data_IF_724739059715
#
_entry.id   IF_724739059715
#
_cell.length_a   1.000
_cell.length_b   1.000
_cell.length_c   1.000
_cell.angle_alpha   90.00
_cell.angle_beta   90.00
_cell.angle_gamma   90.00
#
_symmetry.space_group_name_H-M   'P 1'
#
loop_
_entity.id
_entity.type
_entity.pdbx_description
1 polymer ?
#
# COMPACT_ATOMS: atom_id res chain seq x y z
N UNK A 1 28.47 -22.67 33.49
CA UNK A 1 27.05 -23.47 33.10
C UNK A 1 27.15 -24.12 31.83
N UNK A 2 27.10 -25.43 31.95
CA UNK A 2 26.90 -25.57 30.38
C UNK A 2 26.18 -25.57 29.33
N UNK A 3 26.55 -25.70 27.70
CA UNK A 3 25.27 -25.50 27.30
C UNK A 3 24.43 -26.30 26.94
N UNK A 4 23.05 -26.02 27.72
CA UNK A 4 21.92 -27.04 26.96
C UNK A 4 21.99 -27.79 25.89
N UNK A 5 22.04 -29.10 25.77
CA UNK A 5 21.95 -29.86 24.74
C UNK A 5 20.63 -29.79 23.96
N UNK A 6 20.68 -28.92 23.61
CA UNK A 6 18.88 -28.64 22.62
C UNK A 6 18.54 -29.94 21.58
N UNK A 7 19.45 -30.95 21.27
CA UNK A 7 19.56 -31.91 20.25
C UNK A 7 18.77 -33.12 21.01
N UNK A 8 19.13 -33.75 22.40
CA UNK A 8 18.72 -34.68 22.74
C UNK A 8 16.51 -33.59 23.03
N UNK A 9 16.54 -33.01 23.21
CA UNK A 9 15.16 -32.66 23.18
C UNK A 9 14.49 -33.09 22.56
N UNK A 10 15.18 -32.45 21.08
CA UNK A 10 14.36 -32.93 19.76
C UNK A 10 14.29 -34.73 19.37
N UNK A 11 15.15 -35.31 19.37
CA UNK A 11 15.35 -37.13 19.77
C UNK A 11 14.54 -37.28 20.26
N UNK A 12 14.30 -37.18 21.85
CA UNK A 12 13.18 -37.29 22.73
C UNK A 12 11.73 -37.34 22.40
N UNK A 13 11.18 -36.42 21.03
CA UNK A 13 9.95 -36.03 20.23
C UNK A 13 9.93 -37.12 19.12
N UNK A 14 11.07 -37.87 18.62
CA UNK A 14 11.21 -38.18 17.27
C UNK A 14 10.45 -40.17 18.07
N UNK A 15 11.45 -40.42 18.97
CA UNK A 15 10.82 -41.75 19.19
C UNK A 15 9.44 -42.33 20.16
N UNK A 16 8.63 -41.49 20.42
CA UNK A 16 7.29 -41.76 20.79
C UNK A 16 6.11 -41.59 19.83
N UNK A 17 6.59 -41.48 18.83
CA UNK A 17 5.64 -41.39 16.95
C UNK A 17 5.79 -43.10 16.65
N UNK A 18 6.59 -43.92 17.21
CA UNK A 18 7.06 -45.28 16.14
C UNK A 18 5.98 -46.57 16.56
N UNK A 19 5.27 -46.40 17.29
CA UNK A 19 4.02 -47.44 18.00
C UNK A 19 2.85 -47.01 17.97
N UNK A 20 2.43 -46.67 16.87
CA UNK A 20 0.40 -47.16 16.85
C UNK A 20 -0.06 -47.07 15.15
N UNK A 21 -0.36 -47.82 14.63
CA UNK A 21 -1.15 -48.33 13.38
C UNK A 21 -1.19 -47.37 12.25
N UNK A 22 -1.58 -47.73 11.04
CA UNK A 22 -1.78 -47.49 10.00
C UNK A 22 -3.06 -46.71 9.99
N UNK A 23 -3.13 -45.93 10.07
CA UNK A 23 -4.18 -45.12 10.39
C UNK A 23 -4.33 -44.21 8.79
N UNK A 24 -5.51 -44.49 8.31
CA UNK A 24 -5.92 -43.34 6.68
C UNK A 24 -5.87 -41.74 7.32
N UNK A 25 -4.39 -41.02 7.06
CA UNK A 25 -4.50 -39.54 7.21
C UNK A 25 -5.35 -39.15 5.94
N UNK A 26 -7.09 -38.65 6.13
CA UNK A 26 -7.35 -38.33 5.13
C UNK A 26 -7.04 -36.75 6.03
N UNK A 27 -6.28 -36.14 5.03
CA UNK A 27 -6.48 -34.56 4.32
C UNK A 27 -7.40 -34.06 4.93
N UNK A 28 -7.25 -33.21 6.27
CA UNK A 28 -9.01 -32.86 6.50
C UNK A 28 -8.42 -31.73 5.32
N UNK A 29 -9.64 -31.38 5.00
CA UNK A 29 -9.59 -30.19 4.25
C UNK A 29 -9.71 -29.18 5.17
N UNK A 30 -8.77 -28.13 5.39
CA UNK A 30 -8.34 -26.93 6.24
C UNK A 30 -9.83 -26.58 5.76
N UNK A 31 -10.60 -26.39 6.93
CA UNK A 31 -11.71 -25.33 7.22
C UNK A 31 -11.28 -23.87 7.41
N UNK A 32 -11.91 -23.20 6.70
CA UNK A 32 -11.39 -21.84 6.65
C UNK A 32 -11.65 -21.17 8.30
N UNK A 33 -10.73 -20.43 8.73
CA UNK A 33 -10.88 -20.11 9.66
C UNK A 33 -11.62 -19.00 9.90
N UNK A 34 -12.78 -19.20 10.20
CA UNK A 34 -13.74 -17.86 10.74
C UNK A 34 -13.03 -17.29 11.99
N UNK A 35 -12.65 -15.45 11.51
CA UNK A 35 -12.42 -14.50 12.67
C UNK A 35 -12.46 -14.60 13.30
N UNK A 36 -11.94 -15.01 14.76
CA UNK A 36 -12.32 -14.73 15.91
C UNK A 36 -13.15 -13.00 16.02
N UNK A 37 -14.20 -12.96 16.59
CA UNK A 37 -14.51 -12.12 16.89
C UNK A 37 -13.88 -10.37 17.48
N UNK A 38 -13.06 -9.95 16.60
CA UNK A 38 -12.58 -8.85 17.49
C UNK A 38 -13.09 -7.85 16.89
N UNK A 39 -13.31 -6.74 18.50
CA UNK A 39 -14.58 -6.09 18.16
C UNK A 39 -14.06 -5.00 16.80
N UNK A 40 -15.00 -4.61 15.99
CA UNK A 40 -14.74 -3.75 14.83
C UNK A 40 -14.21 -2.42 15.02
N UNK A 41 -14.08 -2.00 15.87
CA UNK A 41 -13.02 -1.17 15.96
C UNK A 41 -11.41 -0.45 15.84
N UNK A 42 -10.92 -2.22 16.02
CA UNK A 42 -9.75 -2.67 15.83
C UNK A 42 -9.50 -2.41 14.32
N UNK A 43 -10.17 -2.78 12.91
CA UNK A 43 -10.04 -3.10 12.03
C UNK A 43 -9.31 -2.77 11.06
N UNK A 44 -9.37 -0.96 11.03
CA UNK A 44 -8.46 -0.25 10.47
C UNK A 44 -7.42 0.53 11.31
N UNK A 45 -5.77 1.13 10.24
CA UNK A 45 -4.94 1.61 11.28
C UNK A 45 -4.54 2.83 10.58
N UNK A 46 -4.66 4.09 11.11
CA UNK A 46 -5.01 4.78 10.20
C UNK A 46 -3.20 5.19 9.90
N UNK A 47 -2.83 5.62 9.27
CA UNK A 47 -1.71 5.90 8.31
C UNK A 47 -1.32 7.41 8.00
N UNK A 48 -0.36 7.91 7.95
CA UNK A 48 0.61 8.99 7.15
C UNK A 48 0.50 8.44 5.79
N UNK A 49 0.25 9.09 4.50
CA UNK A 49 1.25 9.65 3.30
C UNK A 49 1.97 10.12 3.52
N UNK A 50 3.43 9.98 3.23
CA UNK A 50 4.36 11.16 3.24
C UNK A 50 4.08 12.04 2.53
N UNK A 51 3.64 12.35 1.68
CA UNK A 51 3.26 13.11 0.31
C UNK A 51 2.44 14.43 1.05
N UNK A 52 2.09 14.09 2.32
CA UNK A 52 1.19 14.99 2.69
C UNK A 52 2.61 16.30 3.11
N UNK A 53 3.79 16.12 2.92
CA UNK A 53 4.77 16.56 3.79
C UNK A 53 5.45 17.22 2.36
N UNK A 54 5.32 17.01 0.96
CA UNK A 54 5.90 17.60 -0.05
C UNK A 54 6.71 18.44 -0.50
N UNK A 55 6.48 19.79 0.21
CA UNK A 55 6.64 20.77 0.11
C UNK A 55 8.17 20.85 1.43
N UNK A 56 8.04 20.38 2.69
CA UNK A 56 8.93 20.90 3.41
C UNK A 56 9.93 19.65 3.23
N UNK A 57 9.63 18.19 2.77
CA UNK A 57 10.64 17.09 2.19
C UNK A 57 11.44 17.22 1.39
N UNK A 58 10.85 18.21 0.04
CA UNK A 58 11.54 18.43 -1.03
C UNK A 58 12.22 19.81 -1.20
N UNK A 59 12.24 20.69 0.25
CA UNK A 59 13.07 21.85 -0.25
C UNK A 59 13.89 21.59 1.57
N UNK A 60 14.15 20.36 2.39
CA UNK A 60 15.09 20.68 3.30
C UNK A 60 14.21 20.64 4.18
N UNK A 61 13.37 21.72 4.75
CA UNK A 61 12.80 21.95 5.95
C UNK A 61 12.51 21.15 6.77
N UNK A 62 12.25 19.55 5.99
CA UNK A 62 11.69 18.47 7.00
C UNK A 62 12.50 17.39 6.13
N UNK A 63 12.64 16.29 7.49
CA UNK A 63 13.26 14.74 6.93
C UNK A 63 12.56 14.04 7.17
N UNK A 64 12.63 12.48 6.82
CA UNK A 64 11.45 11.48 6.80
C UNK A 64 11.73 11.38 8.33
N UNK A 65 12.73 11.64 9.27
CA UNK A 65 12.57 11.44 10.45
C UNK A 65 11.90 12.01 11.04
N UNK A 66 11.46 13.95 10.61
CA UNK A 66 10.93 14.79 11.49
C UNK A 66 9.51 14.28 11.21
N UNK A 67 9.24 13.24 10.11
CA UNK A 67 7.32 13.04 9.95
C UNK A 67 7.39 11.70 10.48
N UNK A 68 8.39 10.99 10.77
CA UNK A 68 7.98 9.94 11.74
C UNK A 68 7.77 10.51 13.01
N UNK A 69 8.66 11.07 13.99
CA UNK A 69 8.50 11.83 14.82
C UNK A 69 7.46 12.66 14.98
N UNK A 70 6.58 13.56 14.13
CA UNK A 70 5.20 13.76 13.80
C UNK A 70 4.07 12.66 13.76
N UNK A 71 4.22 11.66 13.33
CA UNK A 71 3.20 10.55 13.63
C UNK A 71 3.19 9.74 14.53
N UNK A 72 3.95 10.17 15.38
CA UNK A 72 4.46 9.70 16.88
C UNK A 72 3.48 10.43 17.86
N UNK A 73 3.88 11.45 17.99
CA UNK A 73 3.45 12.58 18.73
C UNK A 73 1.76 12.96 18.12
N UNK A 74 1.59 12.61 16.64
CA UNK A 74 0.08 12.91 16.99
C UNK A 74 -0.95 11.54 16.34
N UNK A 75 -0.26 10.20 17.06
CA UNK A 75 -0.55 9.46 17.47
C UNK A 75 -1.06 8.38 16.22
N UNK A 76 -0.45 8.51 15.02
CA UNK A 76 -0.84 8.07 13.80
C UNK A 76 -0.55 6.21 13.83
N UNK A 77 -0.97 5.39 13.53
CA UNK A 77 -0.80 3.48 13.42
C UNK A 77 0.61 3.40 12.61
N UNK A 78 0.58 4.11 11.47
CA UNK A 78 1.73 3.91 10.70
C UNK A 78 2.09 5.08 9.70
N UNK A 79 3.09 5.30 8.57
CA UNK A 79 3.44 5.59 8.11
C UNK A 79 3.53 5.59 6.38
N UNK A 80 2.85 6.00 5.25
CA UNK A 80 3.24 5.18 3.98
C UNK A 80 4.75 6.02 3.37
N UNK A 81 5.97 5.42 3.32
CA UNK A 81 6.81 6.47 3.35
C UNK A 81 7.12 6.20 1.76
N UNK A 82 6.93 7.69 1.30
CA UNK A 82 7.02 7.89 -0.13
C UNK A 82 8.39 7.92 -0.99
N UNK A 83 9.12 6.84 -1.29
CA UNK A 83 10.20 6.83 -1.68
C UNK A 83 11.07 8.29 -2.80
N UNK A 84 10.43 8.93 -3.52
CA UNK A 84 10.68 10.20 -3.59
C UNK A 84 11.72 11.07 -2.44
N UNK A 85 11.37 10.89 -1.26
CA UNK A 85 11.52 11.63 -0.18
C UNK A 85 13.43 10.86 0.28
N UNK A 86 13.47 9.66 -0.04
CA UNK A 86 14.77 8.89 0.44
C UNK A 86 16.01 9.69 -0.53
N UNK A 87 17.21 9.99 0.30
CA UNK A 87 18.21 10.76 -0.08
C UNK A 87 19.21 10.24 -1.55
N UNK A 88 18.64 11.17 -2.91
CA UNK A 88 19.12 10.71 -4.30
C UNK A 88 18.58 9.87 -4.48
N UNK A 89 16.90 9.75 -4.51
CA UNK A 89 16.03 9.17 -5.49
C UNK A 89 16.36 10.29 -7.01
N UNK A 90 16.24 9.38 -7.73
CA UNK A 90 15.71 7.93 -8.05
C UNK A 90 16.92 6.82 -7.80
N UNK A 91 17.96 7.07 -7.56
CA UNK A 91 19.24 6.00 -6.92
C UNK A 91 18.30 5.35 -5.64
N UNK A 92 18.45 3.97 -5.89
CA UNK A 92 18.93 3.48 -4.23
C UNK A 92 19.49 4.02 -2.80
N UNK A 93 18.52 4.25 -2.05
CA UNK A 93 19.22 4.19 -0.75
C UNK A 93 19.99 3.69 -0.22
N UNK A 94 21.21 3.83 0.61
CA UNK A 94 21.89 3.05 1.48
C UNK A 94 21.22 2.17 2.30
N UNK A 95 21.02 1.05 2.36
CA UNK A 95 21.00 -0.30 3.45
C UNK A 95 21.18 0.64 5.00
N UNK A 96 21.84 1.46 5.38
CA UNK A 96 22.12 1.91 6.89
C UNK A 96 21.14 3.06 6.77
N UNK A 97 20.75 3.59 5.74
CA UNK A 97 19.42 4.74 6.09
C UNK A 97 18.42 3.80 6.10
N UNK A 98 18.33 3.09 5.09
CA UNK A 98 16.93 2.10 5.03
C UNK A 98 16.43 1.29 6.46
N UNK A 99 17.69 0.87 7.08
CA UNK A 99 17.44 0.47 8.55
C UNK A 99 17.27 0.98 9.37
N UNK A 100 18.09 2.61 9.11
CA UNK A 100 17.71 3.67 10.36
C UNK A 100 16.53 4.00 10.03
N UNK A 101 16.16 4.43 9.34
CA UNK A 101 14.28 4.70 8.96
C UNK A 101 13.39 3.66 9.64
N UNK A 102 13.71 2.04 9.51
CA UNK A 102 12.80 1.36 9.72
C UNK A 102 13.33 1.00 11.55
N UNK A 103 14.35 0.97 12.15
CA UNK A 103 14.70 1.18 13.13
C UNK A 103 14.10 2.19 14.41
N UNK A 104 14.01 3.43 13.66
CA UNK A 104 13.20 4.86 14.21
C UNK A 104 11.72 4.23 14.52
N UNK A 105 11.18 4.24 12.93
CA UNK A 105 9.59 3.91 13.25
C UNK A 105 9.58 2.71 14.38
N UNK A 106 10.17 1.82 14.29
CA UNK A 106 10.08 0.92 15.36
C UNK A 106 10.01 1.32 16.68
N UNK A 107 11.43 1.95 16.90
CA UNK A 107 11.19 3.04 18.25
C UNK A 107 10.62 3.61 18.41
N UNK A 108 9.91 4.52 17.64
CA UNK A 108 8.16 5.44 18.19
C UNK A 108 7.31 4.64 18.31
N UNK A 109 6.95 3.23 17.74
CA UNK A 109 5.77 2.70 17.85
C UNK A 109 4.76 2.86 16.12
N UNK A 110 5.53 3.52 15.45
CA UNK A 110 5.18 4.03 14.29
C UNK A 110 4.92 2.99 12.82
N UNK A 111 4.09 1.79 12.59
CA UNK A 111 4.07 0.48 12.00
C UNK A 111 4.21 1.63 10.62
N UNK A 112 4.83 0.79 9.17
CA UNK A 112 5.65 1.20 7.96
C UNK A 112 4.35 0.55 7.35
N UNK A 113 3.28 1.14 6.45
CA UNK A 113 2.03 0.91 6.01
C UNK A 113 2.37 0.70 4.80
N UNK A 114 3.39 1.54 4.01
CA UNK A 114 3.91 0.87 2.36
C UNK A 114 4.56 1.87 2.29
N UNK A 115 5.29 2.21 0.93
CA UNK A 115 5.99 2.76 0.30
C UNK A 115 5.90 3.06 -1.35
N UNK A 116 5.84 4.11 -1.87
CA UNK A 116 5.82 4.02 -3.27
C UNK A 116 7.22 4.87 -4.07
N UNK A 117 6.47 4.80 -5.63
CA UNK A 117 7.51 5.01 -6.21
C UNK A 117 6.99 5.82 -7.63
N UNK A 118 7.65 6.33 -8.17
CA UNK A 118 7.07 6.80 -9.77
C UNK A 118 8.21 6.29 -11.08
N UNK A 119 7.55 5.65 -11.66
CA UNK A 119 7.78 4.62 -12.66
C UNK A 119 6.84 5.32 -14.32
N UNK A 120 7.14 4.65 -15.08
CA UNK A 120 6.82 4.89 -16.62
C UNK A 120 6.66 3.74 -17.14
N UNK A 121 5.19 3.00 -17.31
CA UNK A 121 5.15 1.60 -17.81
C UNK A 121 4.29 1.79 -18.93
N UNK A 122 3.59 3.06 -19.38
CA UNK A 122 3.11 3.25 -20.55
C UNK A 122 4.22 4.18 -21.61
N UNK A 123 5.25 3.81 -21.19
CA UNK A 123 6.12 4.26 -22.51
C UNK A 123 6.03 3.40 -23.89
N UNK A 124 6.09 3.68 -24.70
CA UNK A 124 5.99 2.92 -26.32
C UNK A 124 7.63 2.07 -26.16
N UNK A 125 8.75 2.42 -25.77
CA UNK A 125 10.29 2.10 -25.94
C UNK A 125 10.22 0.57 -25.04
N UNK A 126 10.52 -0.32 -25.68
CA UNK A 126 10.98 -1.88 -25.04
C UNK A 126 11.98 -1.61 -24.27
N UNK A 127 13.19 -0.63 -24.41
CA UNK A 127 14.11 -0.70 -23.84
C UNK A 127 14.18 -0.47 -22.17
N UNK A 128 13.59 1.46 -22.91
CA UNK A 128 13.10 2.46 -22.16
C UNK A 128 12.15 1.68 -20.66
N UNK A 129 11.15 0.59 -20.92
CA UNK A 129 10.06 -0.24 -19.87
C UNK A 129 10.86 -0.99 -18.95
N UNK A 130 11.87 -1.42 -19.95
CA UNK A 130 12.86 -3.10 -19.51
C UNK A 130 13.78 -2.03 -18.55
N UNK A 131 14.32 -1.14 -18.46
CA UNK A 131 14.66 -0.08 -17.56
C UNK A 131 14.00 -0.03 -16.34
N UNK A 132 12.48 0.45 -16.61
CA UNK A 132 11.57 1.08 -15.61
C UNK A 132 11.70 -0.65 -14.60
N UNK A 133 11.26 -1.66 -15.49
CA UNK A 133 11.53 -3.01 -14.56
C UNK A 133 12.62 -3.27 -14.14
N UNK A 134 13.82 -2.77 -14.26
CA UNK A 134 15.00 -3.13 -13.53
C UNK A 134 14.87 -2.36 -12.30
N UNK A 135 14.28 -0.94 -12.15
CA UNK A 135 14.01 -0.07 -11.32
C UNK A 135 13.24 -0.34 -10.13
N UNK A 136 11.83 -0.77 -10.39
CA UNK A 136 11.04 -1.09 -9.49
C UNK A 136 10.75 -2.53 -8.88
N UNK A 137 11.89 -3.14 -9.56
CA UNK A 137 12.59 -4.42 -8.92
C UNK A 137 13.72 -4.27 -7.57
N UNK A 138 14.42 -2.84 -8.11
CA UNK A 138 15.31 -2.46 -6.83
C UNK A 138 14.64 -1.43 -6.12
N UNK A 139 13.62 -1.18 -6.00
CA UNK A 139 12.62 -0.19 -5.17
C UNK A 139 12.10 -1.47 -4.32
N UNK A 140 11.63 -2.88 -4.92
CA UNK A 140 10.92 -3.84 -4.32
C UNK A 140 11.82 -4.00 -2.89
N UNK A 141 13.22 -4.46 -2.95
CA UNK A 141 14.38 -4.98 -2.51
C UNK A 141 14.11 -3.66 -1.44
N UNK A 142 14.21 -2.50 -1.62
CA UNK A 142 14.27 -1.16 -0.91
C UNK A 142 12.51 -1.24 0.39
N UNK A 143 11.46 -1.58 -0.68
CA UNK A 143 10.27 -2.02 0.34
C UNK A 143 10.67 -3.09 1.27
N UNK A 144 11.39 -4.59 0.94
CA UNK A 144 11.16 -5.52 1.89
C UNK A 144 12.25 -5.06 2.83
N UNK A 145 13.29 -4.24 2.73
CA UNK A 145 14.60 -4.26 3.91
C UNK A 145 13.64 -3.19 4.80
N UNK A 146 12.56 -2.54 4.36
CA UNK A 146 12.09 -1.43 4.97
C UNK A 146 11.07 -2.37 5.90
N UNK A 147 10.79 -2.76 5.74
CA UNK A 147 9.57 -3.74 6.22
C UNK A 147 7.93 -3.32 5.24
N UNK A 148 8.55 -2.39 4.49
CA UNK A 148 6.84 -2.42 4.50
C UNK A 148 6.30 -3.34 3.00
N UNK A 149 4.84 -3.72 3.58
CA UNK A 149 3.94 -4.63 3.29
C UNK A 149 3.78 -4.75 1.77
N UNK A 150 3.48 -2.83 1.20
CA UNK A 150 2.83 -2.51 -0.31
C UNK A 150 4.02 -1.92 -0.98
N UNK A 151 4.39 -2.17 -1.80
CA UNK A 151 4.67 -0.95 -2.78
C UNK A 151 3.95 -0.40 -4.00
N UNK A 152 3.71 0.89 -3.87
CA UNK A 152 2.96 1.26 -4.78
C UNK A 152 3.92 2.15 -5.95
N UNK A 153 3.43 1.45 -6.96
CA UNK A 153 3.60 1.60 -8.56
C UNK A 153 2.36 2.90 -9.37
N UNK A 154 3.12 2.78 -10.88
CA UNK A 154 2.24 3.68 -11.42
C UNK A 154 2.46 2.42 -12.61
N UNK A 155 0.90 3.05 -13.41
CA UNK A 155 1.20 2.54 -15.26
C UNK A 155 1.57 3.59 -15.73
N UNK A 156 1.81 4.64 -15.80
CA UNK A 156 2.31 5.65 -16.29
C UNK A 156 1.42 6.86 -16.50
N UNK A 157 2.47 7.82 -17.38
CA UNK A 157 1.47 9.47 -17.16
C UNK A 157 0.26 9.66 -17.97
N UNK A 158 0.17 9.14 -19.00
CA UNK A 158 -1.11 9.15 -19.80
C UNK A 158 -0.86 7.78 -21.18
N UNK A 159 -2.21 8.16 -21.59
CA UNK A 159 -1.92 7.03 -22.96
C UNK A 159 -1.26 8.28 -23.99
N UNK A 160 -0.13 7.19 -24.24
CA UNK A 160 0.82 7.40 -25.62
C UNK A 160 0.16 8.00 -27.14
N UNK A 161 0.23 8.75 -27.74
CA UNK A 161 -0.27 9.36 -29.16
C UNK A 161 -0.11 8.08 -30.17
N UNK A 162 -1.36 7.77 -30.56
CA UNK A 162 -1.44 6.68 -32.00
C UNK A 162 -1.55 5.44 -31.15
N UNK A 163 -1.94 4.83 -30.18
CA UNK A 163 -1.89 3.72 -29.31
C UNK A 163 -3.59 3.41 -28.35
N UNK A 164 -3.88 2.73 -28.90
CA UNK A 164 -5.26 2.09 -28.07
C UNK A 164 -4.95 1.66 -26.59
N UNK A 165 -5.78 2.52 -25.42
CA UNK A 165 -5.81 2.03 -24.44
C UNK A 165 -5.47 0.67 -23.90
N UNK A 166 -6.25 -0.03 -25.16
CA UNK A 166 -6.13 -1.82 -25.17
C UNK A 166 -4.31 -2.27 -25.05
N UNK A 167 -4.20 -1.95 -26.15
CA UNK A 167 -2.64 -2.33 -26.60
C UNK A 167 -1.83 -1.93 -25.73
N UNK A 168 -1.90 -0.49 -25.07
CA UNK A 168 -0.82 0.14 -23.80
C UNK A 168 -0.86 -0.92 -22.67
N UNK A 169 -2.09 -1.15 -22.24
CA UNK A 169 -2.85 -2.08 -21.41
C UNK A 169 -2.23 -3.58 -21.44
N UNK A 170 -2.00 -3.91 -22.55
CA UNK A 170 -1.01 -5.28 -23.05
C UNK A 170 0.34 -5.31 -22.04
N UNK A 171 1.03 -4.23 -22.66
CA UNK A 171 2.58 -4.46 -22.29
C UNK A 171 2.36 -3.84 -20.87
N UNK A 172 2.10 -2.92 -20.39
CA UNK A 172 1.72 -2.60 -19.04
C UNK A 172 1.71 -3.85 -17.98
N UNK A 173 0.44 -4.83 -18.27
CA UNK A 173 0.19 -5.85 -17.85
C UNK A 173 1.10 -6.92 -17.52
N UNK A 174 1.94 -7.11 -18.45
CA UNK A 174 2.83 -8.04 -18.81
C UNK A 174 4.24 -7.64 -18.42
N UNK A 175 4.47 -5.84 -17.92
CA UNK A 175 5.62 -5.66 -17.31
C UNK A 175 5.32 -5.63 -15.80
N UNK A 176 4.01 -5.57 -15.56
CA UNK A 176 3.45 -5.47 -14.01
C UNK A 176 3.52 -6.45 -13.80
N UNK A 177 3.33 -7.95 -14.42
CA UNK A 177 3.65 -9.24 -14.05
C UNK A 177 5.20 -9.32 -13.26
N UNK A 178 6.28 -9.00 -14.12
CA UNK A 178 7.15 -9.62 -14.19
C UNK A 178 7.92 -8.84 -12.50
N UNK A 179 7.40 -7.43 -12.53
CA UNK A 179 7.22 -6.87 -10.84
C UNK A 179 6.62 -7.98 -9.93
N UNK A 180 5.39 -8.30 -9.89
CA UNK A 180 4.72 -8.74 -8.84
C UNK A 180 5.54 -10.31 -8.61
N UNK A 181 6.01 -10.97 -9.83
CA UNK A 181 6.94 -11.91 -9.33
C UNK A 181 7.63 -11.75 -9.13
N UNK A 182 8.76 -11.07 -9.16
CA UNK A 182 9.57 -10.48 -8.11
C UNK A 182 9.50 -10.03 -6.96
N UNK A 183 8.05 -9.24 -6.46
CA UNK A 183 7.85 -9.15 -5.28
C UNK A 183 7.36 -9.80 -4.48
N UNK A 184 6.47 -10.79 -5.01
CA UNK A 184 6.23 -12.31 -4.09
C UNK A 184 7.50 -12.91 -3.55
N UNK A 185 8.31 -13.05 -4.36
CA UNK A 185 9.99 -13.63 -4.01
C UNK A 185 9.93 -12.82 -2.72
N UNK A 186 9.87 -11.68 -2.89
CA UNK A 186 10.30 -10.65 -1.95
C UNK A 186 9.52 -10.44 -0.36
N UNK A 187 8.24 -11.04 -0.73
CA UNK A 187 7.32 -10.63 0.40
C UNK A 187 6.78 -9.22 0.23
N UNK A 188 6.76 -8.58 -0.36
CA UNK A 188 6.05 -7.60 -0.93
C UNK A 188 5.50 -7.77 -1.83
N UNK A 189 3.49 -7.04 -1.54
CA UNK A 189 2.62 -6.89 -2.58
C UNK A 189 3.10 -5.60 -3.74
N UNK A 190 3.16 -5.96 -4.63
CA UNK A 190 2.94 -4.87 -5.82
C UNK A 190 1.57 -4.08 -5.99
N UNK A 191 1.11 -3.10 -5.92
CA UNK A 191 -0.17 -2.03 -6.12
C UNK A 191 0.36 -1.10 -7.02
N UNK A 192 -0.96 -0.65 -7.76
CA UNK A 192 -0.94 0.11 -9.17
C UNK A 192 -1.80 1.21 -7.95
N UNK A 193 -1.60 2.16 -8.55
CA UNK A 193 -2.66 3.63 -7.99
C UNK A 193 -3.30 4.26 -8.84
N UNK A 194 -4.66 4.01 -8.94
CA UNK A 194 -5.47 4.81 -9.80
C UNK A 194 -5.45 6.44 -9.57
N UNK A 195 -4.10 6.76 -10.72
CA UNK A 195 -3.85 7.99 -10.22
C UNK A 195 -4.39 9.54 -11.50
N UNK A 196 -5.58 8.75 -11.88
CA UNK A 196 -6.15 9.80 -12.65
C UNK A 196 -5.10 9.75 -14.42
N UNK A 197 -4.20 9.32 -14.69
CA UNK A 197 -3.24 9.62 -15.61
C UNK A 197 -3.75 8.11 -17.00
N UNK A 198 -2.86 7.07 -16.58
CA UNK A 198 -3.28 6.05 -17.40
C UNK A 198 -5.03 5.37 -17.30
N UNK A 199 -4.97 5.17 -16.03
CA UNK A 199 -6.23 4.78 -15.06
C UNK A 199 -7.21 6.01 -14.66
N UNK A 200 -8.34 6.07 -14.99
CA UNK A 200 -9.22 7.19 -15.04
C UNK A 200 -10.71 6.51 -14.23
N UNK A 201 -11.01 5.48 -15.08
CA UNK A 201 -12.19 4.67 -14.67
C UNK A 201 -11.78 3.44 -13.52
N UNK A 202 -13.07 3.04 -12.99
CA UNK A 202 -12.79 1.36 -12.18
C UNK A 202 -12.97 0.34 -13.24
N UNK A 203 -13.51 0.22 -14.38
CA UNK A 203 -13.21 -0.69 -15.03
C UNK A 203 -11.42 -0.70 -15.44
N UNK A 204 -11.39 0.27 -15.78
CA UNK A 204 -9.65 0.25 -16.37
C UNK A 204 -8.81 -0.07 -15.20
N UNK A 205 -8.74 -0.05 -14.19
CA UNK A 205 -8.27 -0.68 -12.96
C UNK A 205 -8.48 -1.88 -12.49
N UNK A 206 -10.15 -2.17 -12.56
CA UNK A 206 -10.43 -3.90 -12.68
C UNK A 206 -9.58 -4.65 -13.50
N UNK A 207 -9.94 -3.72 -15.29
CA UNK A 207 -9.29 -4.98 -16.67
C UNK A 207 -7.65 -5.31 -16.19
N UNK A 208 -6.99 -3.62 -15.54
CA UNK A 208 -5.34 -4.42 -15.18
C UNK A 208 -5.39 -5.80 -14.18
N UNK A 209 -6.15 -5.43 -13.18
CA UNK A 209 -6.09 -6.45 -11.60
C UNK A 209 -6.34 -7.71 -12.15
N UNK A 210 -7.65 -7.75 -13.16
CA UNK A 210 -7.89 -9.10 -13.62
C UNK A 210 -7.17 -9.41 -14.40
N UNK A 211 -6.18 -8.79 -15.44
CA UNK A 211 -5.27 -9.20 -16.36
C UNK A 211 -4.03 -10.16 -15.93
N UNK A 212 -3.42 -9.37 -15.07
CA UNK A 212 -2.39 -9.18 -13.86
C UNK A 212 -2.62 -10.66 -12.99
N UNK A 213 -3.85 -10.93 -12.16
CA UNK A 213 -4.57 -11.99 -11.73
C UNK A 213 -3.14 -12.74 -10.88
N UNK A 214 -3.22 -11.86 -9.69
CA UNK A 214 -2.15 -12.48 -8.76
C UNK A 214 -2.55 -11.67 -7.32
N UNK A 215 -2.58 -12.86 -6.30
CA UNK A 215 -2.77 -12.60 -4.97
C UNK A 215 -1.63 -11.36 -4.34
N UNK A 216 -0.96 -11.59 -5.08
CA UNK A 216 0.55 -10.74 -4.96
C UNK A 216 0.64 -8.77 -5.19
N UNK A 217 -0.97 -8.97 -6.02
CA UNK A 217 -0.76 -7.71 -6.48
C UNK A 217 -2.38 -7.20 -6.73
N UNK A 218 -2.68 -5.81 -6.69
CA UNK A 218 -3.80 -5.24 -6.14
C UNK A 218 -3.41 -3.18 -6.69
N UNK A 219 -4.75 -2.65 -6.24
CA UNK A 219 -5.05 -1.59 -5.80
C UNK A 219 -4.56 -1.05 -4.76
N UNK A 220 -3.65 -0.04 -5.38
CA UNK A 220 -3.50 1.40 -3.93
C UNK A 220 -4.87 2.27 -4.52
N UNK A 221 -5.89 2.42 -3.49
CA UNK A 221 -7.15 3.37 -4.09
C UNK A 221 -6.92 4.46 -3.73
N UNK A 222 -6.69 5.38 -4.23
CA UNK A 222 -6.72 7.18 -4.27
C UNK A 222 -8.20 7.20 -4.06
N UNK A 223 -8.54 7.54 -3.41
CA UNK A 223 -10.00 8.47 -3.27
C UNK A 223 -10.07 10.05 -3.90
N UNK A 224 -9.42 10.36 -4.23
CA UNK A 224 -9.53 11.50 -5.29
C UNK A 224 -8.88 11.56 -6.70
N UNK A 225 -8.73 10.09 -6.92
CA UNK A 225 -8.49 10.31 -8.11
C UNK A 225 -9.03 9.83 -9.68
N UNK A 226 -10.26 9.56 -9.24
CA UNK A 226 -11.48 8.94 -10.02
C UNK A 226 -12.10 10.54 -10.45
N UNK A 227 -11.82 11.38 -11.91
CA UNK A 227 -12.05 12.40 -12.21
C UNK A 227 -13.20 12.02 -12.93
N UNK A 228 -14.41 11.64 -12.32
CA UNK A 228 -15.85 10.77 -12.78
C UNK A 228 -16.92 11.96 -12.16
N UNK A 229 -18.03 11.45 -13.13
CA UNK A 229 -19.50 12.59 -12.18
C UNK A 229 -19.79 11.36 -10.99
N UNK A 230 -19.16 10.44 -10.68
CA UNK A 230 -19.62 9.86 -9.87
C UNK A 230 -18.51 8.64 -8.89
N UNK A 231 -17.97 9.67 -8.21
CA UNK A 231 -16.57 8.91 -7.97
C UNK A 231 -16.08 8.13 -7.16
N UNK A 232 -17.43 8.28 -6.25
CA UNK A 232 -17.84 7.47 -5.29
C UNK A 232 -18.27 6.06 -5.51
N UNK A 233 -19.11 5.80 -7.05
CA UNK A 233 -19.57 4.46 -7.75
C UNK A 233 -18.15 4.03 -8.26
N UNK A 234 -17.30 5.00 -8.60
CA UNK A 234 -16.08 4.42 -9.09
C UNK A 234 -15.18 3.79 -7.55
N UNK A 235 -14.54 3.87 -6.36
CA UNK A 235 -14.24 3.70 -5.17
C UNK A 235 -15.03 2.64 -4.83
N UNK A 236 -16.50 2.15 -5.06
CA UNK A 236 -17.49 1.35 -4.27
C UNK A 236 -17.04 0.24 -5.42
N UNK A 237 -16.66 0.42 -7.01
CA UNK A 237 -16.37 -0.78 -7.58
C UNK A 237 -15.20 -1.38 -7.45
N UNK A 238 -14.07 -0.70 -6.94
CA UNK A 238 -13.24 -1.09 -7.18
C UNK A 238 -12.44 -1.61 -5.44
N UNK A 239 -12.88 -0.77 -4.58
CA UNK A 239 -12.76 -1.26 -2.98
C UNK A 239 -12.29 -2.64 -2.87
N UNK A 240 -13.34 -3.61 -3.49
CA UNK A 240 -12.65 -5.61 -3.18
C UNK A 240 -11.39 -5.33 -3.56
N UNK A 241 -10.64 -4.65 -4.55
CA UNK A 241 -9.12 -4.90 -5.10
C UNK A 241 -8.36 -4.21 -4.49
N UNK A 242 -8.65 -3.24 -3.74
CA UNK A 242 -7.69 -2.71 -3.16
C UNK A 242 -6.71 -3.30 -1.78
N UNK A 243 -5.65 -3.22 -1.75
CA UNK A 243 -4.63 -3.93 -0.68
C UNK A 243 -3.59 -2.96 0.17
N UNK A 244 -4.09 -1.47 -0.85
CA UNK A 244 -3.90 -0.52 0.11
C UNK A 244 -4.73 1.04 -0.29
N UNK A 245 -4.82 2.21 0.69
CA UNK A 245 -5.79 3.00 0.16
C UNK A 245 -4.54 4.61 0.69
N UNK A 246 -5.03 5.34 -0.30
CA UNK A 246 -5.05 6.48 -0.15
C UNK A 246 -5.90 7.57 0.07
N UNK A 247 -6.28 8.12 1.30
CA UNK A 247 -7.57 8.66 1.78
C UNK A 247 -7.79 10.17 1.45
N UNK A 248 -8.13 11.11 0.35
CA UNK A 248 -7.59 12.19 0.12
C UNK A 248 -8.75 12.91 1.18
N UNK A 249 -8.87 14.80 1.48
CA UNK A 249 -9.23 15.70 1.59
C UNK A 249 -10.18 16.17 0.91
N UNK A 250 -10.26 15.91 -0.33
CA UNK A 250 -10.84 16.02 -1.24
C UNK A 250 -10.87 15.33 -2.93
N UNK A 251 -11.94 15.39 -3.66
CA UNK A 251 -12.18 14.51 -4.89
C UNK A 251 -12.33 15.27 -5.47
N UNK A 252 -12.86 15.47 -7.22
CA UNK A 252 -12.96 16.57 -8.33
C UNK A 252 -14.89 15.42 -8.58
N UNK A 253 -15.45 16.63 -8.70
CA UNK A 253 -17.13 16.37 -9.25
C UNK A 253 -16.93 16.91 -10.38
N UNK A 254 -17.47 16.67 -11.51
CA UNK A 254 -17.78 17.60 -12.69
C UNK A 254 -16.20 18.72 -12.77
N UNK A 255 -14.98 18.56 -12.37
CA UNK A 255 -13.95 19.68 -12.56
C UNK A 255 -13.69 20.20 -11.44
N UNK A 256 -14.68 20.31 -10.62
CA UNK A 256 -14.18 20.72 -9.43
C UNK A 256 -13.77 20.27 -8.18
N UNK A 257 -13.16 20.88 -7.67
CA UNK A 257 -12.61 20.25 -6.09
C UNK A 257 -13.53 20.30 -4.89
N UNK A 258 -13.86 19.04 -4.49
CA UNK A 258 -15.02 19.41 -3.24
C UNK A 258 -14.82 18.53 -2.10
N UNK A 259 -15.06 19.01 -1.22
CA UNK A 259 -14.38 18.23 -0.04
C UNK A 259 -14.67 16.93 0.45
N UNK A 260 -13.84 15.63 0.56
CA UNK A 260 -14.14 14.56 0.53
C UNK A 260 -14.96 13.83 1.80
N UNK A 261 -16.62 13.74 1.67
CA UNK A 261 -17.39 13.04 2.74
C UNK A 261 -17.08 11.77 3.01
N UNK A 262 -16.69 12.02 3.86
CA UNK A 262 -15.54 11.17 4.97
C UNK A 262 -16.47 9.84 5.51
N UNK A 263 -18.01 10.20 5.42
CA UNK A 263 -18.78 9.48 6.03
C UNK A 263 -19.15 8.40 4.58
N UNK A 264 -19.64 8.91 4.09
CA UNK A 264 -19.65 8.15 2.90
C UNK A 264 -18.11 7.23 2.39
N UNK A 265 -17.32 7.66 2.44
CA UNK A 265 -16.38 6.91 1.97
C UNK A 265 -16.14 5.87 2.86
N UNK A 266 -16.25 6.55 4.48
CA UNK A 266 -15.95 4.71 5.19
C UNK A 266 -16.86 3.77 5.12
N UNK A 267 -18.23 4.76 4.89
CA UNK A 267 -19.38 3.43 4.66
C UNK A 267 -18.87 2.23 3.64
N UNK A 268 -18.32 2.54 2.33
CA UNK A 268 -17.75 1.76 1.36
C UNK A 268 -16.65 1.34 2.09
N UNK A 269 -15.69 1.55 2.47
CA UNK A 269 -14.45 0.92 2.94
C UNK A 269 -14.99 -0.11 3.82
N UNK A 270 -16.02 0.13 5.01
CA UNK A 270 -16.58 -0.82 6.03
C UNK A 270 -17.27 -2.09 5.35
N UNK A 271 -17.99 -1.82 4.23
CA UNK A 271 -18.47 -2.56 3.71
C UNK A 271 -18.30 -3.35 2.31
N UNK A 272 -16.56 -3.27 2.50
CA UNK A 272 -15.55 -4.24 1.95
C UNK A 272 -15.04 -5.31 2.69
N UNK A 273 -14.49 -5.81 2.10
CA UNK A 273 -13.78 -7.05 3.16
C UNK A 273 -12.80 -6.29 3.76
N UNK A 274 -11.96 -5.50 3.77
CA UNK A 274 -10.89 -4.58 3.93
C UNK A 274 -10.52 -4.48 5.12
N UNK A 275 -9.33 -5.01 5.45
CA UNK A 275 -8.66 -4.85 6.65
C UNK A 275 -7.50 -4.13 6.58
N UNK A 276 -6.82 -3.18 7.13
CA UNK A 276 -6.08 -2.86 7.33
C UNK A 276 -5.38 -1.00 7.48
N UNK A 277 -4.37 -0.56 7.14
CA UNK A 277 -4.01 0.64 6.54
C UNK A 277 -4.65 1.97 6.34
N UNK A 278 -5.30 3.16 6.47
CA UNK A 278 -5.68 4.14 5.43
C UNK A 278 -4.99 4.96 6.16
N UNK A 279 -4.04 5.28 4.78
CA UNK A 279 -2.69 6.26 4.48
C UNK A 279 -3.71 7.45 3.79
N UNK A 280 -3.96 8.74 5.10
CA UNK A 280 -4.33 9.32 4.51
C UNK A 280 -3.33 10.81 4.13
N UNK A 281 -3.88 11.59 3.04
CA UNK A 281 -3.23 12.46 2.44
C UNK A 281 -3.93 13.93 2.40
N UNK A 282 -3.18 14.84 2.77
CA UNK A 282 -3.76 16.27 2.18
C UNK A 282 -2.38 16.80 1.29
N UNK A 283 -3.05 17.43 0.52
CA UNK A 283 -2.99 18.51 -0.55
C UNK A 283 -2.92 20.04 -0.37
N UNK A 284 -3.88 20.86 0.46
CA UNK A 284 -4.12 21.50 0.44
C UNK A 284 -3.09 22.55 1.10
N UNK A 285 -2.94 23.63 0.64
CA UNK A 285 -1.66 24.99 0.66
C UNK A 285 -1.55 24.88 2.18
N UNK A 286 -0.51 25.12 2.55
CA UNK A 286 0.12 25.50 4.16
C UNK A 286 1.06 24.57 5.08
N UNK A 287 1.32 24.42 6.04
CA UNK A 287 2.06 23.41 6.60
C UNK A 287 1.59 23.01 7.09
N UNK A 288 2.23 21.36 6.71
CA UNK A 288 1.70 19.96 6.61
C UNK A 288 1.41 20.06 8.29
N UNK A 289 2.61 20.36 9.32
CA UNK A 289 2.45 20.04 10.85
C UNK A 289 1.40 21.09 11.38
N UNK A 290 0.22 21.95 10.71
CA UNK A 290 -0.97 22.16 11.12
C UNK A 290 -1.97 22.18 10.39
N UNK A 291 -2.04 21.76 9.24
CA UNK A 291 -3.12 21.18 8.33
C UNK A 291 -3.34 19.50 8.79
N UNK A 292 -2.86 18.85 8.66
CA UNK A 292 -3.07 17.45 8.26
C UNK A 292 -3.42 17.36 10.16
N UNK A 293 -3.32 17.81 11.30
CA UNK A 293 -3.92 17.23 12.63
C UNK A 293 -5.17 17.36 12.42
N UNK A 294 -5.97 18.58 11.82
CA UNK A 294 -7.57 18.39 11.51
C UNK A 294 -8.08 17.85 10.90
N UNK A 295 -7.26 16.95 9.94
CA UNK A 295 -8.17 16.26 9.02
C UNK A 295 -7.78 14.95 9.60
N UNK A 296 -6.79 14.60 10.22
CA UNK A 296 -6.44 13.34 10.98
C UNK A 296 -7.76 13.16 12.15
N UNK A 297 -8.17 14.31 12.73
CA UNK A 297 -9.17 13.84 13.47
C UNK A 297 -10.70 13.40 12.88
N UNK A 298 -10.91 14.61 12.00
CA UNK A 298 -12.22 14.23 11.37
C UNK A 298 -12.60 13.16 10.67
N UNK A 299 -11.24 12.48 10.01
CA UNK A 299 -11.18 10.64 9.46
C UNK A 299 -11.29 10.12 10.52
N UNK A 300 -10.44 10.30 12.37
CA UNK A 300 -11.41 9.41 13.11
C UNK A 300 -12.62 9.49 13.58
N UNK A 301 -13.31 10.34 13.45
CA UNK A 301 -14.73 10.94 13.70
C UNK A 301 -15.41 10.02 12.74
N UNK A 302 -15.21 10.24 11.94
CA UNK A 302 -15.81 9.46 10.35
C UNK A 302 -15.94 7.73 10.47
N UNK A 303 -14.54 7.50 10.70
CA UNK A 303 -14.07 6.15 11.15
C UNK A 303 -14.71 5.74 12.21
N UNK A 304 -14.96 5.91 13.37
CA UNK A 304 -15.68 5.54 14.70
C UNK A 304 -17.28 5.22 14.16
N UNK A 305 -17.80 6.46 13.70
CA UNK A 305 -19.40 6.41 13.58
C UNK A 305 -19.42 5.64 12.07
N UNK A 306 -18.64 5.42 11.37
CA UNK A 306 -18.81 4.15 10.21
C UNK A 306 -18.83 2.06 10.82
N UNK A 307 -17.94 2.63 11.83
CA UNK A 307 -17.66 1.29 12.31
C UNK A 307 -19.19 0.97 13.38
N UNK A 308 -19.75 1.69 13.92
CA UNK A 308 -20.55 1.97 15.24
C UNK A 308 -22.15 1.54 14.39
N UNK A 309 -21.94 2.30 13.69
CA UNK A 309 -23.57 2.48 12.61
C UNK A 309 -23.57 1.10 11.83
#
# INVERSE_FOLDING_TARGET
MKPFERRKFLQSLITASALTGMGNFSLAEATPVKPAGHSDSNRFKISLNAYSFNEPLKNGKATLDDVLEFCAKENFDAIDMTGYYFPGYPEIPTDEYIYHLKRKAHQLGVEISGTGIRNEFAEPDKTKRAAEIIFVKKWIEVAAKLGAPVIRIFTGKSLPANYAWEEVAEWITADIKSCVDFGKQHGVIVAVQNHNDFIKTAEQAINIIKKVNSDWFGLVLDTGSFVTLEPYSEIKKTAEFAVNWQVKERLTINGKAEAMDLEKLFRIINSSNYRGYLPIETLSAGDPFVIVPPFLKQVRAALDKAVNS
#
